data_IF_538601642392
#
_entry.id   IF_538601642392
#
_cell.length_a   1.000
_cell.length_b   1.000
_cell.length_c   1.000
_cell.angle_alpha   90.00
_cell.angle_beta   90.00
_cell.angle_gamma   90.00
#
_symmetry.space_group_name_H-M   'P 1'
#
loop_
_entity.id
_entity.type
_entity.pdbx_description
1 polymer ?
#
# COMPACT_ATOMS: atom_id res chain seq x y z
N UNK A 1 12.91 2.31 19.79
CA UNK A 1 12.05 1.07 18.90
C UNK A 1 12.19 1.57 17.48
N UNK A 2 13.28 0.45 16.55
CA UNK A 2 12.84 0.87 15.45
C UNK A 2 11.57 1.20 14.58
N UNK A 3 11.27 1.84 13.81
CA UNK A 3 10.02 2.36 12.93
C UNK A 3 10.17 1.23 12.02
N UNK A 4 8.91 0.99 11.33
CA UNK A 4 8.33 -0.55 10.77
C UNK A 4 7.86 0.30 9.55
N UNK A 5 8.83 -0.12 8.08
CA UNK A 5 8.15 0.36 6.70
C UNK A 5 7.13 -0.67 6.04
N UNK A 6 6.35 -0.46 6.68
CA UNK A 6 5.01 -1.47 5.53
C UNK A 6 5.19 -1.29 4.05
N UNK A 7 5.53 -2.02 3.14
CA UNK A 7 5.29 -1.67 1.64
C UNK A 7 4.20 -2.82 0.95
N UNK A 8 3.62 -2.00 0.03
CA UNK A 8 2.42 -2.56 -0.70
C UNK A 8 2.79 -2.51 -1.74
N UNK A 9 3.27 -3.21 -2.91
CA UNK A 9 3.17 -2.87 -4.44
C UNK A 9 1.46 -3.39 -5.13
N UNK A 10 0.85 -2.36 -5.39
CA UNK A 10 0.12 -3.23 -6.67
C UNK A 10 0.12 -2.61 -7.91
N UNK A 11 0.27 -3.91 -8.57
CA UNK A 11 1.13 -4.12 -10.30
C UNK A 11 -0.73 -3.76 -10.56
N UNK A 12 -0.68 -2.92 -11.64
CA UNK A 12 -2.20 -2.73 -12.48
C UNK A 12 -1.77 -3.22 -14.01
N UNK A 13 -2.45 -3.51 -14.81
CA UNK A 13 -2.15 -3.99 -15.94
C UNK A 13 -1.83 -2.82 -17.27
N UNK A 14 -2.49 -1.28 -16.72
CA UNK A 14 -1.82 -0.28 -17.99
C UNK A 14 -2.10 0.74 -16.39
N UNK A 15 -1.81 2.22 -17.31
CA UNK A 15 -1.60 3.63 -16.42
C UNK A 15 -3.30 3.52 -15.98
N UNK A 16 -4.22 3.36 -17.38
CA UNK A 16 -5.78 3.37 -16.67
C UNK A 16 -5.91 3.02 -15.36
N UNK A 17 -5.80 1.82 -14.86
CA UNK A 17 -6.18 0.55 -14.34
C UNK A 17 -5.52 1.57 -12.92
N UNK A 18 -3.94 2.15 -13.30
CA UNK A 18 -3.08 2.82 -12.08
C UNK A 18 -4.04 4.31 -11.83
N UNK A 19 -4.62 4.72 -12.78
CA UNK A 19 -5.34 5.62 -12.25
C UNK A 19 -6.76 5.98 -11.33
N UNK A 20 -7.39 4.55 -11.66
CA UNK A 20 -8.73 3.95 -10.89
C UNK A 20 -8.13 3.85 -9.79
N UNK A 21 -7.05 2.91 -9.57
CA UNK A 21 -6.31 2.31 -7.94
C UNK A 21 -6.10 3.97 -7.29
N UNK A 22 -5.02 4.41 -7.87
CA UNK A 22 -4.90 5.81 -7.10
C UNK A 22 -6.00 6.71 -6.57
N UNK A 23 -7.32 6.79 -7.31
CA UNK A 23 -8.06 7.63 -6.91
C UNK A 23 -8.70 7.05 -6.24
N UNK A 24 -9.18 5.43 -6.04
CA UNK A 24 -9.72 4.49 -4.67
C UNK A 24 -8.63 4.79 -3.44
N UNK A 25 -7.41 4.55 -3.43
CA UNK A 25 -5.83 4.40 -2.68
C UNK A 25 -6.72 5.66 -2.20
N UNK A 26 -5.98 7.00 -2.61
CA UNK A 26 -6.11 8.66 -1.67
C UNK A 26 -7.52 9.47 -2.17
N UNK A 27 -7.71 9.82 -1.03
CA UNK A 27 -7.16 9.76 -0.08
C UNK A 27 -7.90 8.95 0.76
N UNK A 28 -8.95 8.24 0.62
CA UNK A 28 -9.71 7.38 1.63
C UNK A 28 -8.92 6.21 2.25
N UNK A 29 -8.84 4.97 1.85
CA UNK A 29 -8.26 3.69 2.03
C UNK A 29 -6.35 4.26 2.93
N UNK A 30 -5.99 5.46 2.75
CA UNK A 30 -4.80 5.79 3.27
C UNK A 30 -5.04 6.15 4.65
N UNK A 31 -6.28 7.30 4.56
CA UNK A 31 -6.62 7.87 6.13
C UNK A 31 -7.20 6.66 7.04
N UNK A 32 -8.01 5.75 6.27
CA UNK A 32 -7.88 4.29 7.54
C UNK A 32 -6.73 3.40 7.54
N UNK A 33 -5.68 3.49 7.02
CA UNK A 33 -4.50 3.07 7.26
C UNK A 33 -4.07 3.97 8.42
N UNK A 34 -3.58 5.38 8.52
CA UNK A 34 -3.18 6.24 9.29
C UNK A 34 -4.32 6.12 10.43
N UNK A 35 -5.64 5.93 10.63
CA UNK A 35 -6.40 5.58 12.00
C UNK A 35 -6.05 4.17 12.32
N UNK A 36 -5.56 3.60 11.51
CA UNK A 36 -4.70 1.98 12.34
C UNK A 36 -3.36 2.41 12.67
N UNK A 37 -2.65 3.70 12.68
CA UNK A 37 -1.45 4.00 14.02
C UNK A 37 -0.44 4.15 13.09
N UNK A 38 -0.54 4.11 11.31
CA UNK A 38 0.58 4.44 10.73
C UNK A 38 0.79 5.93 10.87
N UNK A 39 2.08 6.51 10.77
CA UNK A 39 2.51 7.63 10.87
C UNK A 39 2.84 8.94 10.23
N UNK A 40 3.83 7.76 8.79
CA UNK A 40 3.88 8.39 7.38
C UNK A 40 3.17 7.77 6.61
N UNK A 41 3.02 7.84 5.34
CA UNK A 41 2.49 7.68 4.00
C UNK A 41 3.06 8.01 2.97
N UNK A 42 3.84 7.11 2.14
CA UNK A 42 4.79 7.92 1.02
C UNK A 42 3.92 6.92 -0.62
N UNK A 43 3.28 7.14 -1.69
CA UNK A 43 2.86 6.56 -2.76
C UNK A 43 4.10 6.68 -3.70
N UNK A 44 4.38 6.27 -4.71
CA UNK A 44 5.34 6.14 -5.12
C UNK A 44 5.17 5.82 -6.17
N UNK A 45 5.07 6.18 -7.54
CA UNK A 45 4.78 5.35 -8.84
C UNK A 45 6.28 5.12 -9.57
N UNK A 46 6.56 3.86 -9.54
CA UNK A 46 7.45 3.74 -10.60
C UNK A 46 7.50 3.92 -12.02
N UNK A 47 8.90 4.38 -12.64
CA UNK A 47 8.54 4.63 -13.94
C UNK A 47 8.40 3.12 -14.90
N UNK A 48 8.29 3.27 -15.80
CA UNK A 48 7.34 2.61 -16.74
C UNK A 48 8.49 1.78 -17.51
N UNK A 49 9.38 0.76 -17.49
CA UNK A 49 10.31 0.30 -18.84
C UNK A 49 9.58 0.36 -20.80
N UNK A 50 8.60 0.59 -20.37
CA UNK A 50 7.63 0.40 -22.12
C UNK A 50 6.42 1.05 -21.94
N UNK A 51 5.67 1.54 -22.68
CA UNK A 51 3.87 1.84 -22.73
C UNK A 51 3.42 0.29 -22.25
N UNK A 52 3.97 -0.37 -22.98
CA UNK A 52 3.23 -1.99 -22.57
C UNK A 52 3.56 -2.81 -21.34
N UNK A 53 4.68 -2.24 -20.11
CA UNK A 53 5.00 -2.70 -19.00
C UNK A 53 3.99 -2.40 -18.33
N UNK A 54 3.68 -3.48 -16.89
CA UNK A 54 2.88 -2.91 -16.29
C UNK A 54 2.93 -1.18 -15.37
N UNK A 55 2.18 -0.92 -14.55
CA UNK A 55 1.74 0.22 -14.27
C UNK A 55 1.84 -0.02 -12.52
N UNK A 56 3.37 -0.12 -11.97
CA UNK A 56 2.92 -0.19 -10.82
C UNK A 56 2.76 0.95 -9.68
N UNK A 57 2.07 0.82 -8.57
CA UNK A 57 1.97 1.95 -7.57
C UNK A 57 2.52 1.25 -6.00
N UNK A 58 3.82 1.76 -5.82
CA UNK A 58 4.42 1.57 -4.42
C UNK A 58 3.46 1.95 -3.22
N UNK A 59 3.00 1.63 -2.49
CA UNK A 59 2.55 2.80 -1.16
C UNK A 59 3.37 2.10 0.17
N UNK A 60 4.06 3.33 0.75
CA UNK A 60 4.98 2.94 1.99
C UNK A 60 4.14 3.37 3.43
N UNK A 61 4.01 2.49 4.19
CA UNK A 61 3.48 3.15 4.80
C UNK A 61 4.21 3.02 6.60
N UNK A 62 4.84 3.78 7.55
CA UNK A 62 5.22 3.82 8.64
C UNK A 62 4.66 3.52 10.01
N UNK A 63 5.22 3.15 10.82
CA UNK A 63 4.52 2.65 11.73
C UNK A 63 5.51 2.86 12.67
N UNK A 64 5.16 3.33 14.16
CA UNK A 64 6.02 3.95 15.12
C UNK A 64 7.06 2.96 16.18
N UNK A 65 6.67 1.01 15.80
CA UNK A 65 7.16 0.33 16.04
C UNK A 65 7.02 -1.15 15.39
N UNK A 66 6.99 -2.53 16.00
CA UNK A 66 6.69 -3.72 15.76
C UNK A 66 5.44 -3.53 16.26
N UNK A 67 5.46 -3.20 17.48
CA UNK A 67 4.25 -3.52 17.79
C UNK A 67 2.87 -3.40 17.90
N UNK A 68 3.18 -1.90 17.43
CA UNK A 68 2.31 -0.88 16.82
C UNK A 68 1.71 -1.34 15.24
N UNK A 69 2.40 -1.96 14.17
CA UNK A 69 2.70 -2.74 13.12
C UNK A 69 1.63 -4.49 13.26
N UNK A 70 1.91 -4.53 14.48
CA UNK A 70 1.48 -6.30 15.01
C UNK A 70 -0.17 -5.52 15.26
N UNK A 71 -0.36 -4.87 16.10
CA UNK A 71 -1.66 -4.42 16.10
C UNK A 71 -2.68 -4.15 14.94
N UNK A 72 -2.06 -3.46 13.69
CA UNK A 72 -2.43 -2.70 12.91
C UNK A 72 -2.77 -4.35 11.90
N UNK A 73 -1.86 -5.25 11.72
CA UNK A 73 -2.10 -6.03 10.63
C UNK A 73 -3.57 -7.23 11.61
N UNK A 74 -3.28 -7.09 12.63
CA UNK A 74 -4.67 -7.99 13.70
C UNK A 74 -6.39 -7.35 13.83
N UNK A 75 -5.98 -6.08 13.74
CA UNK A 75 -6.88 -5.53 14.03
C UNK A 75 -8.02 -5.05 12.82
N UNK A 76 -6.66 -4.21 12.05
CA UNK A 76 -6.98 -3.10 11.33
C UNK A 76 -7.18 -3.53 9.45
N UNK A 77 -6.12 -4.59 9.24
CA UNK A 77 -5.64 -4.65 7.89
C UNK A 77 -6.78 -6.03 7.42
N UNK A 78 -7.24 -6.89 7.98
CA UNK A 78 -8.02 -7.91 7.75
C UNK A 78 -9.15 -6.76 6.31
N UNK A 79 -10.05 -6.18 7.29
CA UNK A 79 -11.03 -5.17 6.93
C UNK A 79 -10.61 -4.22 5.49
N UNK A 80 -9.35 -3.53 5.73
CA UNK A 80 -9.21 -2.92 4.40
C UNK A 80 -8.45 -3.90 3.34
N UNK A 81 -7.86 -5.36 3.83
CA UNK A 81 -7.87 -6.07 2.46
C UNK A 81 -8.90 -6.39 1.71
N UNK A 82 -9.93 -6.72 2.64
CA UNK A 82 -11.60 -7.20 2.03
C UNK A 82 -12.10 -6.04 1.06
N UNK A 83 -12.19 -5.06 1.60
CA UNK A 83 -12.55 -3.53 1.02
C UNK A 83 -11.50 -3.52 -0.38
N UNK A 84 -10.57 -3.72 -0.47
CA UNK A 84 -9.74 -3.54 -1.24
C UNK A 84 -9.98 -4.38 -2.50
N UNK A 85 -10.65 -6.15 -2.35
CA UNK A 85 -10.73 -6.92 -2.88
C UNK A 85 -12.61 -6.76 -3.56
N UNK A 86 -12.66 -6.01 -3.30
CA UNK A 86 -14.50 -5.58 -3.55
C UNK A 86 -14.08 -4.52 -4.91
N UNK A 87 -13.24 -3.75 -5.01
CA UNK A 87 -13.02 -2.91 -5.44
C UNK A 87 -11.91 -3.07 -6.48
N UNK A 88 -10.82 -4.55 -6.88
CA UNK A 88 -10.08 -4.39 -7.39
C UNK A 88 -10.15 -6.37 -7.15
N UNK A 89 -11.31 -6.73 -7.37
CA UNK A 89 -11.23 -8.17 -7.07
C UNK A 89 -10.10 -9.02 -8.32
N UNK A 90 -9.63 -10.35 -8.13
CA UNK A 90 -8.73 -11.06 -9.06
C UNK A 90 -8.73 -10.37 -10.98
N UNK A 91 -9.78 -11.00 -11.13
CA UNK A 91 -10.45 -10.79 -12.35
C UNK A 91 -10.06 -9.21 -12.76
N UNK A 92 -9.99 -7.97 -12.14
CA UNK A 92 -9.41 -6.76 -11.94
C UNK A 92 -8.14 -7.02 -12.69
N UNK A 93 -7.25 -7.49 -12.16
CA UNK A 93 -5.48 -8.09 -12.43
C UNK A 93 -4.82 -7.00 -12.18
N UNK A 94 -5.50 -6.62 -10.99
CA UNK A 94 -4.34 -6.04 -9.84
C UNK A 94 -3.82 -7.14 -8.69
N UNK A 95 -2.47 -7.20 -9.16
CA UNK A 95 -2.03 -7.88 -8.08
C UNK A 95 -1.36 -7.46 -7.05
N UNK A 96 -1.49 -8.11 -5.81
CA UNK A 96 -0.59 -7.18 -4.58
C UNK A 96 0.65 -7.95 -4.14
N UNK A 97 1.83 -6.95 -3.73
CA UNK A 97 3.18 -7.45 -3.01
C UNK A 97 3.24 -6.93 -1.79
N UNK A 98 3.72 -7.78 -1.07
CA UNK A 98 4.14 -6.71 0.29
C UNK A 98 5.06 -6.77 1.08
N UNK A 99 5.76 -6.32 1.93
CA UNK A 99 6.58 -6.34 2.67
C UNK A 99 7.23 -5.41 3.47
N UNK A 100 7.93 -5.87 4.59
CA UNK A 100 8.03 -5.31 5.81
C UNK A 100 8.89 -5.31 6.19
N UNK A 101 9.85 -3.78 6.41
CA UNK A 101 11.03 -3.94 6.91
C UNK A 101 11.52 -2.67 7.87
N UNK A 102 12.83 -2.80 8.72
CA UNK A 102 12.92 -1.68 9.47
C UNK A 102 13.42 -0.56 8.96
N UNK A 103 13.03 0.65 9.39
CA UNK A 103 13.68 1.63 9.34
C UNK A 103 14.84 1.60 9.48
N UNK A 104 16.24 1.89 9.57
CA UNK A 104 17.63 1.45 9.81
C UNK A 104 17.92 3.19 10.37
N UNK A 105 17.67 4.57 9.80
CA UNK A 105 17.87 5.89 9.41
C UNK A 105 16.75 6.17 8.75
N UNK A 106 16.57 7.55 8.85
CA UNK A 106 15.78 8.46 8.28
C UNK A 106 15.91 9.77 8.54
N UNK A 107 16.37 11.12 7.30
CA UNK A 107 17.00 12.22 7.72
C UNK A 107 16.43 12.88 7.38
#
# INVERSE_FOLDING_TARGET
>A
MPEILYTVRATCKDVQQRGRFLSWLTPGHVLQVKAGGATAVRIVLLDRDSETAPAVVETQYAFPSRKAFATYIRDHAPALRADALKHFPPESGVTFARQVAEIATEL
#
